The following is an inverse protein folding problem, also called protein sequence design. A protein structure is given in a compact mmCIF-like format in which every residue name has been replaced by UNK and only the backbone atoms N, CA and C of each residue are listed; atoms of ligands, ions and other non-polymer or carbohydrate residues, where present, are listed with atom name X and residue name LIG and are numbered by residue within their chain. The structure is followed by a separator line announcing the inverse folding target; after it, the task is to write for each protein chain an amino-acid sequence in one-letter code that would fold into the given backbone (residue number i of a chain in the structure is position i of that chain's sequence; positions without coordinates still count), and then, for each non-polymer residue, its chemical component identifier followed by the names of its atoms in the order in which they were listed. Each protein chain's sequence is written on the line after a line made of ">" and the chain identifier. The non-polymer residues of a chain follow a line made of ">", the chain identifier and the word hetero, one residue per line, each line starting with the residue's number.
data_IF_637792597808
#
_entry.id   IF_637792597808
#
_cell.length_a   1.000
_cell.length_b   1.000
_cell.length_c   1.000
_cell.angle_alpha   90.00
_cell.angle_beta   90.00
_cell.angle_gamma   90.00
#
_symmetry.space_group_name_H-M   'P 1'
#
loop_
_entity.id
_entity.type
_entity.pdbx_description
1 polymer ?
#
# COMPACT_ATOMS: atom_id res chain seq x y z
N UNK A 1 1.75 -31.76 -12.06
CA UNK A 1 1.25 -30.55 -11.74
C UNK A 1 1.92 -29.21 -12.57
N UNK A 2 1.22 -28.45 -13.16
CA UNK A 2 1.79 -27.73 -13.97
C UNK A 2 1.37 -26.32 -12.83
N UNK A 3 2.33 -25.00 -13.26
CA UNK A 3 2.05 -23.95 -12.48
C UNK A 3 0.74 -23.45 -12.93
N UNK A 4 -0.01 -23.80 -14.42
CA UNK A 4 -1.52 -22.85 -14.94
C UNK A 4 -2.45 -23.48 -13.69
N UNK A 5 -2.32 -24.89 -13.54
CA UNK A 5 -3.17 -26.00 -13.19
C UNK A 5 -3.43 -25.53 -11.46
N UNK A 6 -2.08 -24.97 -11.02
CA UNK A 6 -2.35 -24.27 -9.79
C UNK A 6 -3.12 -23.03 -9.38
N UNK A 7 -2.44 -22.47 -10.16
CA UNK A 7 -3.37 -21.09 -10.16
C UNK A 7 -4.60 -20.60 -10.41
N UNK A 8 -5.34 -21.23 -11.30
CA UNK A 8 -6.58 -21.55 -11.53
C UNK A 8 -7.04 -22.28 -10.76
N UNK A 9 -6.86 -23.49 -9.63
CA UNK A 9 -7.00 -24.07 -8.87
C UNK A 9 -7.47 -22.75 -7.43
N UNK A 10 -6.07 -21.97 -7.32
CA UNK A 10 -6.17 -20.74 -6.46
C UNK A 10 -7.30 -19.99 -6.71
N UNK A 11 -7.12 -19.33 -7.87
CA UNK A 11 -8.16 -18.17 -8.46
C UNK A 11 -9.59 -18.65 -8.17
N UNK A 12 -10.21 -20.16 -8.28
CA UNK A 12 -11.59 -20.02 -8.39
C UNK A 12 -12.27 -20.48 -7.28
N UNK A 13 -10.99 -20.15 -6.18
CA UNK A 13 -11.51 -20.44 -4.97
C UNK A 13 -11.19 -19.10 -4.14
N UNK A 14 -10.32 -17.97 -4.26
CA UNK A 14 -10.03 -16.54 -3.96
C UNK A 14 -11.18 -15.69 -4.47
N UNK A 15 -11.49 -15.55 -5.84
CA UNK A 15 -12.83 -15.15 -6.12
C UNK A 15 -13.99 -15.29 -6.40
N UNK A 16 -14.14 -15.36 -5.22
CA UNK A 16 -15.60 -16.04 -4.84
C UNK A 16 -15.96 -14.13 -3.74
N UNK A 17 -17.22 -13.86 -3.63
CA UNK A 17 -17.61 -13.09 -2.88
C UNK A 17 -17.47 -13.08 -1.60
N UNK A 18 -17.47 -14.22 -0.73
CA UNK A 18 -16.95 -14.24 0.57
C UNK A 18 -15.59 -14.07 0.95
N UNK A 19 -14.31 -14.84 0.01
CA UNK A 19 -13.33 -14.48 0.22
C UNK A 19 -12.80 -13.33 0.06
N UNK A 20 -13.35 -12.45 -1.45
CA UNK A 20 -13.37 -10.95 -1.51
C UNK A 20 -13.71 -10.23 -0.25
N UNK A 21 -14.52 -10.44 0.12
CA UNK A 21 -15.07 -9.43 1.36
C UNK A 21 -14.13 -9.91 2.37
N UNK A 22 -13.84 -11.25 2.76
CA UNK A 22 -12.54 -11.09 4.09
C UNK A 22 -11.79 -10.74 3.55
N UNK A 23 -11.10 -10.60 1.98
CA UNK A 23 -10.17 -9.76 2.08
C UNK A 23 -9.91 -8.23 2.39
N UNK A 24 -11.34 -7.53 2.13
CA UNK A 24 -11.12 -6.49 3.34
C UNK A 24 -11.49 -6.36 4.10
N UNK A 25 -11.98 -6.91 5.14
CA UNK A 25 -11.91 -6.97 6.16
C UNK A 25 -10.75 -7.17 7.05
N UNK A 26 -9.56 -7.28 6.28
CA UNK A 26 -8.60 -7.28 7.10
C UNK A 26 -7.14 -6.25 6.72
N UNK A 27 -7.93 -5.19 5.46
CA UNK A 27 -7.10 -4.16 5.06
C UNK A 27 -7.83 -2.97 5.39
N UNK A 28 -8.90 -2.90 6.11
CA UNK A 28 -9.41 -1.59 6.46
C UNK A 28 -10.83 -1.05 5.49
N UNK A 29 -10.61 -1.80 4.70
CA UNK A 29 -11.99 -1.78 3.71
C UNK A 29 -13.11 -2.02 3.52
N UNK A 30 -14.00 -1.57 3.85
CA UNK A 30 -15.60 -2.12 3.85
C UNK A 30 -15.81 -3.44 2.94
N UNK A 31 -16.30 -4.53 3.85
CA UNK A 31 -16.72 -3.86 5.34
C UNK A 31 -15.90 -4.57 6.04
N UNK A 32 -15.47 -3.13 7.34
CA UNK A 32 -14.31 -3.01 8.05
C UNK A 32 -14.43 -4.09 9.89
N UNK A 33 -13.96 -4.83 9.59
CA UNK A 33 -14.12 -5.37 11.08
C UNK A 33 -13.01 -5.24 12.35
N UNK A 34 -13.14 -4.43 13.15
CA UNK A 34 -11.88 -4.06 14.08
C UNK A 34 -10.92 -5.09 14.58
N UNK A 35 -11.99 -6.14 14.99
CA UNK A 35 -11.34 -7.13 16.00
C UNK A 35 -10.72 -8.21 15.23
N UNK A 36 -10.25 -7.93 14.13
CA UNK A 36 -9.81 -8.82 13.23
C UNK A 36 -8.06 -8.75 13.10
N UNK A 37 -7.64 -7.55 13.53
CA UNK A 37 -6.40 -7.26 13.66
C UNK A 37 -6.07 -7.58 15.32
N UNK A 38 -5.01 -8.07 15.84
CA UNK A 38 -4.30 -8.34 17.05
C UNK A 38 -2.99 -7.07 17.40
N UNK A 39 -2.70 -7.03 18.32
CA UNK A 39 -1.58 -6.04 18.59
C UNK A 39 -0.13 -6.47 17.66
N UNK A 40 -0.08 -7.53 17.62
CA UNK A 40 0.95 -8.34 16.42
C UNK A 40 1.39 -7.40 15.05
N UNK A 41 -0.56 -7.57 14.98
CA UNK A 41 -0.31 -6.86 13.35
C UNK A 41 0.31 -5.28 13.45
N UNK A 42 0.23 -4.44 14.57
CA UNK A 42 1.06 -3.52 14.67
C UNK A 42 2.20 -3.42 15.31
N UNK A 43 2.79 -4.45 15.11
CA UNK A 43 4.40 -3.99 15.76
C UNK A 43 5.19 -3.47 15.53
N UNK A 44 4.98 -3.20 14.02
CA UNK A 44 6.00 -2.06 12.96
C UNK A 44 5.78 -0.90 13.47
N UNK A 45 4.55 0.07 13.72
CA UNK A 45 4.61 0.88 14.56
C UNK A 45 4.75 1.15 15.73
N UNK A 46 5.36 0.61 16.42
CA UNK A 46 5.87 0.66 17.94
C UNK A 46 7.89 1.37 17.73
N UNK A 47 8.20 1.57 16.55
CA UNK A 47 9.02 2.24 16.67
C UNK A 47 9.41 3.56 17.33
N UNK A 48 8.35 4.45 17.54
CA UNK A 48 8.55 5.40 18.42
C UNK A 48 8.86 5.26 19.85
N UNK A 49 8.64 3.86 20.79
CA UNK A 49 8.62 3.44 21.96
C UNK A 49 9.96 3.33 22.06
N UNK A 50 10.90 3.52 21.18
CA UNK A 50 12.86 2.90 21.22
C UNK A 50 13.17 4.00 22.11
N UNK A 51 13.51 3.27 23.57
CA UNK A 51 14.17 4.73 23.91
C UNK A 51 15.22 4.99 23.33
N UNK A 52 15.86 5.87 23.94
CA UNK A 52 16.70 7.06 23.31
C UNK A 52 18.14 5.99 23.90
N UNK A 53 18.87 5.78 22.94
CA UNK A 53 20.40 4.98 23.25
C UNK A 53 21.03 5.73 24.16
N UNK A 54 21.66 6.19 25.08
CA UNK A 54 22.45 7.08 25.97
C UNK A 54 23.28 7.17 24.75
N UNK A 55 23.97 8.39 24.42
CA UNK A 55 24.69 8.63 23.40
C UNK A 55 26.03 8.12 23.81
N UNK A 56 26.58 7.19 23.18
CA UNK A 56 28.04 7.26 23.19
C UNK A 56 28.93 7.67 21.89
N UNK A 57 29.35 8.95 21.91
CA UNK A 57 30.08 9.35 20.95
C UNK A 57 30.64 8.76 20.19
N UNK A 58 30.43 8.92 19.04
CA UNK A 58 31.14 9.08 16.97
C UNK A 58 31.86 8.03 16.86
N UNK A 59 31.75 7.10 16.67
CA UNK A 59 32.91 6.66 15.01
C UNK A 59 32.14 6.94 13.67
N UNK A 60 32.90 7.87 13.06
CA UNK A 60 32.98 7.90 11.56
C UNK A 60 31.80 7.36 11.00
N UNK A 61 31.33 8.53 9.56
CA UNK A 61 30.93 8.51 8.45
C UNK A 61 30.54 6.82 8.27
N UNK A 62 29.56 6.39 7.60
CA UNK A 62 29.13 5.59 6.02
C UNK A 62 27.71 6.18 5.71
N UNK A 63 27.52 7.61 5.06
CA UNK A 63 26.15 7.98 4.73
C UNK A 63 25.57 6.95 4.14
N UNK A 64 24.94 6.14 4.65
CA UNK A 64 23.85 5.15 4.00
C UNK A 64 22.47 5.71 4.16
N UNK A 65 22.26 6.50 3.48
CA UNK A 65 21.09 7.23 2.95
C UNK A 65 19.77 6.15 3.20
N UNK A 66 18.78 6.53 4.34
CA UNK A 66 17.61 5.49 4.45
C UNK A 66 16.79 6.30 3.17
N UNK A 67 16.09 4.74 2.71
CA UNK A 67 14.89 5.32 2.00
C UNK A 67 14.02 5.42 2.37
N UNK A 68 13.58 6.88 1.82
CA UNK A 68 12.36 7.71 2.07
C UNK A 68 11.87 6.66 1.24
N UNK A 69 10.75 6.12 2.22
CA UNK A 69 9.41 5.35 1.26
C UNK A 69 8.55 6.44 0.67
N UNK A 70 9.15 7.25 -0.27
CA UNK A 70 8.48 7.91 -1.76
C UNK A 70 7.47 7.06 -2.72
N UNK A 71 6.33 7.11 -2.73
CA UNK A 71 5.46 6.86 -4.12
C UNK A 71 6.20 6.28 -4.68
N UNK A 72 6.74 4.98 -4.97
CA UNK A 72 7.33 4.43 -6.19
C UNK A 72 6.73 5.01 -7.18
N UNK A 73 7.57 5.73 -8.11
CA UNK A 73 7.27 6.06 -9.40
C UNK A 73 7.21 4.87 -9.80
N UNK A 74 6.15 4.41 -10.73
CA UNK A 74 5.62 3.43 -11.63
C UNK A 74 6.50 3.74 -12.91
N UNK A 75 8.22 3.18 -12.95
CA UNK A 75 9.02 3.52 -14.45
C UNK A 75 7.21 3.20 -15.50
N UNK A 76 7.09 4.56 -16.44
CA UNK A 76 6.33 4.02 -17.72
C UNK A 76 7.44 3.86 -18.82
N UNK A 77 8.16 3.50 -18.89
CA UNK A 77 9.01 3.44 -20.16
C UNK A 77 8.38 2.53 -21.05
N UNK A 78 6.92 2.77 -21.86
CA UNK A 78 7.09 2.58 -22.65
C UNK A 78 6.26 4.19 -23.72
N UNK A 79 7.25 4.18 -24.87
CA UNK A 79 7.43 5.32 -25.28
C UNK A 79 6.07 5.89 -25.57
N UNK A 80 5.24 6.72 -25.33
CA UNK A 80 4.38 7.60 -25.91
C UNK A 80 4.41 8.94 -25.41
N UNK A 81 4.77 9.63 -26.02
CA UNK A 81 4.48 11.00 -26.01
C UNK A 81 3.11 11.53 -25.46
N UNK A 82 3.21 11.87 -23.89
CA UNK A 82 2.61 12.05 -23.72
C UNK A 82 2.51 13.57 -23.57
N UNK A 83 1.82 14.49 -24.52
CA UNK A 83 1.74 15.80 -24.55
C UNK A 83 0.70 15.88 -23.18
N UNK A 84 1.69 17.35 -22.69
CA UNK A 84 1.46 17.34 -21.23
C UNK A 84 -0.25 17.80 -21.97
N UNK A 85 -1.66 17.32 -21.06
CA UNK A 85 -2.77 17.55 -21.86
C UNK A 85 -3.10 18.97 -21.11
N UNK A 86 -4.08 19.83 -21.56
CA UNK A 86 -4.62 21.48 -21.25
C UNK A 86 -5.40 20.56 -20.66
N UNK A 87 -5.42 20.32 -18.87
CA UNK A 87 -6.49 19.90 -18.71
C UNK A 87 -7.76 20.60 -18.40
N UNK A 88 -8.89 20.36 -19.14
CA UNK A 88 -10.21 21.32 -19.26
C UNK A 88 -11.03 21.01 -17.96
N UNK A 89 -10.94 22.12 -17.04
CA UNK A 89 -12.00 21.94 -15.79
C UNK A 89 -13.56 21.67 -16.11
N UNK A 90 -13.66 20.46 -15.46
CA UNK A 90 -14.99 20.17 -15.29
C UNK A 90 -16.27 21.57 -15.18
N UNK A 91 -17.14 21.11 -15.54
CA UNK A 91 -18.25 22.46 -15.52
C UNK A 91 -19.30 22.19 -14.43
N UNK A 92 -19.32 23.59 -13.81
CA UNK A 92 -19.92 23.60 -12.91
C UNK A 92 -21.23 23.20 -12.10
N UNK A 93 -21.51 22.11 -10.95
CA UNK A 93 -22.44 21.97 -10.79
C UNK A 93 -23.14 22.38 -10.56
N UNK A 94 -24.80 22.43 -11.60
CA UNK A 94 -26.34 22.95 -11.02
C UNK A 94 -26.18 23.30 -9.97
N UNK A 95 -26.67 24.22 -9.25
CA UNK A 95 -27.49 24.68 -8.12
C UNK A 95 -28.16 23.84 -7.29
N UNK A 96 -28.28 23.52 -6.59
CA UNK A 96 -29.28 22.48 -5.36
C UNK A 96 -30.49 23.60 -5.43
N UNK A 97 -31.43 22.83 -5.83
CA UNK A 97 -32.91 23.36 -5.95
C UNK A 97 -33.43 23.28 -4.44
#
# INVERSE_FOLDING_TARGET
>A
MRLPEICIKAWDKAATPTNIRFGFRCTGIWPFDKNIFTEEDFMCCYVTDRTKTPDKESVTSRAVESPKPGPSKLNLDASSNFEKGFVSPYPKAPERN
#
